data_IF_797697708319
#
_entry.id   IF_797697708319
#
_cell.length_a   1.000
_cell.length_b   1.000
_cell.length_c   1.000
_cell.angle_alpha   90.00
_cell.angle_beta   90.00
_cell.angle_gamma   90.00
#
_symmetry.space_group_name_H-M   'P 1'
#
loop_
_entity.id
_entity.type
_entity.pdbx_description
1 polymer ?
#
# COMPACT_ATOMS: atom_id res chain seq x y z
N UNK A 1 -7.62 90.45 -67.23
CA UNK A 1 -7.61 89.38 -68.40
C UNK A 1 -5.48 89.05 -69.15
N UNK A 2 -5.11 88.70 -68.66
CA UNK A 2 -4.89 87.24 -68.12
C UNK A 2 -3.26 87.39 -67.41
N UNK A 3 -3.02 86.50 -66.19
CA UNK A 3 -3.43 85.54 -65.91
C UNK A 3 -1.95 84.23 -66.69
N UNK A 4 -1.26 83.79 -65.60
CA UNK A 4 -0.40 82.37 -65.66
C UNK A 4 1.18 82.54 -66.47
N UNK A 5 2.19 83.10 -65.78
CA UNK A 5 2.54 81.00 -66.37
C UNK A 5 3.66 80.97 -65.44
N UNK A 6 3.90 79.97 -64.65
CA UNK A 6 4.99 79.01 -63.78
C UNK A 6 6.00 77.96 -64.35
N UNK A 7 7.26 77.96 -64.24
CA UNK A 7 7.65 77.53 -63.21
C UNK A 7 9.28 77.26 -63.08
N UNK A 8 9.96 76.74 -61.72
CA UNK A 8 10.93 76.17 -61.69
C UNK A 8 12.59 76.25 -62.35
N UNK A 9 13.43 76.52 -61.55
CA UNK A 9 14.35 76.35 -61.40
C UNK A 9 15.41 76.16 -60.13
N UNK A 10 15.23 75.27 -58.82
CA UNK A 10 15.99 75.15 -57.87
C UNK A 10 15.50 73.99 -57.19
N UNK A 11 16.37 73.09 -56.14
CA UNK A 11 16.20 72.15 -55.02
C UNK A 11 16.40 70.60 -56.24
N UNK A 12 18.17 70.44 -56.22
CA UNK A 12 18.54 69.40 -56.50
C UNK A 12 18.87 68.49 -55.28
N UNK A 13 18.99 69.05 -54.07
CA UNK A 13 20.10 68.17 -52.95
C UNK A 13 18.96 67.56 -51.95
N UNK A 14 17.75 67.21 -51.53
CA UNK A 14 16.60 67.14 -50.90
C UNK A 14 16.55 65.55 -50.11
N UNK A 15 16.37 64.92 -51.82
CA UNK A 15 16.20 63.59 -51.82
C UNK A 15 17.23 62.29 -51.05
N UNK A 16 18.45 62.34 -50.70
CA UNK A 16 19.32 61.22 -50.22
C UNK A 16 19.35 61.87 -48.68
N UNK A 17 19.15 62.56 -47.65
CA UNK A 17 19.09 63.15 -46.23
C UNK A 17 17.70 62.86 -45.84
N UNK A 18 16.56 62.90 -46.95
CA UNK A 18 15.66 62.62 -45.86
C UNK A 18 15.00 61.50 -46.34
N UNK A 19 15.25 60.37 -46.93
CA UNK A 19 15.37 58.82 -47.28
C UNK A 19 15.77 58.27 -45.70
N UNK A 20 17.10 58.97 -45.52
CA UNK A 20 17.75 58.55 -44.38
C UNK A 20 17.51 58.25 -43.06
N UNK A 21 17.05 59.54 -42.84
CA UNK A 21 16.45 60.32 -41.60
C UNK A 21 14.88 58.88 -41.53
N UNK A 22 14.81 59.24 -42.14
CA UNK A 22 12.88 57.86 -42.66
C UNK A 22 13.57 56.90 -42.30
N UNK A 23 14.73 56.35 -42.85
CA UNK A 23 14.39 54.38 -42.61
C UNK A 23 15.15 54.39 -41.34
N UNK A 24 16.10 55.66 -40.97
CA UNK A 24 16.18 55.23 -38.89
C UNK A 24 15.22 55.37 -38.58
N UNK A 25 14.18 56.34 -38.77
CA UNK A 25 13.29 56.28 -37.51
C UNK A 25 12.30 55.10 -37.54
N UNK A 26 11.98 54.60 -38.88
CA UNK A 26 11.35 53.57 -39.22
C UNK A 26 11.76 52.49 -38.62
N UNK A 27 13.31 51.98 -38.59
CA UNK A 27 13.99 51.26 -37.71
C UNK A 27 14.10 50.92 -36.17
N UNK A 28 13.78 52.05 -35.71
CA UNK A 28 14.32 52.56 -34.62
C UNK A 28 12.60 52.62 -33.66
N UNK A 29 11.96 52.50 -34.60
CA UNK A 29 10.36 52.21 -33.81
C UNK A 29 10.38 51.14 -34.48
N UNK A 30 10.22 49.98 -35.13
CA UNK A 30 10.32 48.76 -35.26
C UNK A 30 10.72 47.63 -34.33
N UNK A 31 12.18 48.46 -34.54
CA UNK A 31 12.69 47.90 -33.00
C UNK A 31 12.40 47.84 -31.84
N UNK A 32 12.01 49.18 -31.86
CA UNK A 32 11.35 49.09 -29.96
C UNK A 32 9.92 48.85 -29.94
N UNK A 33 9.03 48.40 -31.25
CA UNK A 33 8.06 48.11 -31.19
C UNK A 33 7.55 46.52 -31.45
N UNK A 34 9.13 46.14 -32.16
CA UNK A 34 9.36 44.62 -31.73
C UNK A 34 9.66 43.78 -30.82
N UNK A 35 10.80 44.77 -30.01
CA UNK A 35 11.42 44.15 -28.92
C UNK A 35 10.29 44.51 -27.49
N UNK A 36 9.46 45.56 -28.01
CA UNK A 36 7.99 45.39 -26.70
C UNK A 36 7.66 44.41 -27.02
N UNK A 37 6.90 44.23 -28.21
CA UNK A 37 6.08 42.97 -28.08
C UNK A 37 6.37 41.60 -28.14
N UNK A 38 7.77 41.22 -28.22
CA UNK A 38 8.49 40.09 -27.95
C UNK A 38 9.14 39.96 -26.02
N UNK A 39 9.65 41.13 -25.37
CA UNK A 39 9.71 41.02 -24.76
C UNK A 39 7.90 41.02 -23.59
N UNK A 40 7.09 41.33 -23.95
CA UNK A 40 5.82 41.65 -22.97
C UNK A 40 5.39 39.84 -23.29
N UNK A 41 5.16 39.01 -24.85
CA UNK A 41 5.20 37.51 -24.77
C UNK A 41 6.02 37.24 -23.71
N UNK A 42 7.45 37.44 -23.60
CA UNK A 42 8.00 36.74 -23.02
C UNK A 42 7.76 36.52 -21.83
N UNK A 43 7.40 37.76 -20.82
CA UNK A 43 7.14 38.02 -20.02
C UNK A 43 5.88 37.45 -19.43
N UNK A 44 4.41 37.19 -20.49
CA UNK A 44 3.58 36.45 -20.20
C UNK A 44 3.52 35.35 -20.60
N UNK A 45 4.22 34.91 -20.81
CA UNK A 45 4.81 33.17 -21.04
C UNK A 45 5.73 32.31 -19.61
N UNK A 46 6.41 33.64 -18.99
CA UNK A 46 7.47 33.68 -17.62
C UNK A 46 6.13 33.88 -16.09
N UNK A 47 4.88 34.76 -16.59
CA UNK A 47 4.25 34.59 -15.68
C UNK A 47 3.59 34.12 -15.68
N UNK A 48 3.16 33.29 -16.82
CA UNK A 48 1.92 31.72 -16.87
C UNK A 48 2.82 30.70 -16.46
N UNK A 49 3.81 30.21 -16.91
CA UNK A 49 4.96 29.11 -15.77
C UNK A 49 5.02 29.71 -14.95
N UNK A 50 5.54 30.62 -13.99
CA UNK A 50 5.51 31.09 -12.62
C UNK A 50 3.81 30.66 -11.98
N UNK A 51 3.33 31.12 -12.30
CA UNK A 51 1.72 31.23 -12.02
C UNK A 51 1.49 29.34 -11.71
N UNK A 52 1.51 28.69 -13.15
CA UNK A 52 1.51 27.30 -13.00
C UNK A 52 1.84 26.14 -12.33
N UNK A 53 3.73 26.99 -12.03
CA UNK A 53 4.36 26.35 -10.69
C UNK A 53 3.83 26.42 -9.37
N UNK A 54 3.25 27.73 -9.37
CA UNK A 54 2.60 28.26 -8.07
C UNK A 54 1.85 27.63 -7.46
N UNK A 55 0.94 27.07 -8.51
CA UNK A 55 -0.81 26.08 -8.75
C UNK A 55 -0.30 24.73 -8.24
N UNK A 56 0.67 24.38 -8.58
CA UNK A 56 1.04 23.10 -8.78
C UNK A 56 2.37 22.80 -7.31
N UNK A 57 3.02 23.34 -6.97
CA UNK A 57 3.37 23.70 -5.59
C UNK A 57 2.31 24.27 -4.67
N UNK A 58 1.58 24.68 -4.68
CA UNK A 58 0.42 25.04 -3.63
C UNK A 58 -0.54 23.46 -3.55
N UNK A 59 -0.83 23.01 -4.47
CA UNK A 59 -1.54 21.93 -4.98
C UNK A 59 -1.18 20.53 -4.09
N UNK A 60 0.25 20.49 -4.21
CA UNK A 60 1.30 19.57 -3.49
C UNK A 60 1.18 20.14 -1.88
N UNK A 61 1.29 21.35 -1.33
CA UNK A 61 1.09 21.40 -0.32
C UNK A 61 0.19 21.47 0.48
N UNK A 62 -1.21 21.40 -0.36
CA UNK A 62 -2.55 21.22 0.66
C UNK A 62 -2.75 20.18 0.58
N UNK A 63 -2.03 19.09 -0.45
CA UNK A 63 -2.21 17.46 -0.43
C UNK A 63 -1.39 16.68 1.09
N UNK A 64 -0.33 17.44 0.68
CA UNK A 64 0.55 16.97 1.85
C UNK A 64 0.35 17.42 3.38
N UNK A 65 -0.05 18.39 3.96
CA UNK A 65 -0.89 19.19 5.03
C UNK A 65 -2.16 18.39 5.15
N UNK A 66 -3.18 18.14 4.24
CA UNK A 66 -4.39 17.29 4.65
C UNK A 66 -3.69 16.11 5.08
N UNK A 67 -2.91 15.37 4.43
CA UNK A 67 -2.52 14.20 4.72
C UNK A 67 -2.16 14.42 6.35
N UNK A 68 -0.64 14.99 6.30
CA UNK A 68 0.13 15.12 7.34
C UNK A 68 -1.26 15.29 8.91
N UNK A 69 -2.21 16.13 8.51
CA UNK A 69 -2.92 16.42 9.77
C UNK A 69 -4.16 15.16 9.31
N UNK A 70 -4.98 14.80 8.34
CA UNK A 70 -6.29 13.59 8.44
C UNK A 70 -5.48 12.32 8.92
N UNK A 71 -4.42 12.07 8.31
CA UNK A 71 -4.17 10.62 8.27
C UNK A 71 -3.27 10.16 9.67
N UNK A 72 -2.95 11.26 10.37
CA UNK A 72 -2.36 10.86 11.71
C UNK A 72 -2.81 10.24 12.79
N UNK A 73 -3.77 10.57 13.06
CA UNK A 73 -4.98 9.94 14.06
C UNK A 73 -5.67 8.59 13.33
N UNK A 74 -5.73 8.36 12.49
CA UNK A 74 -5.77 7.30 11.79
C UNK A 74 -4.72 6.52 11.53
N UNK A 75 -3.59 6.22 11.34
CA UNK A 75 -2.45 5.86 11.08
C UNK A 75 -2.40 5.45 12.49
N UNK A 76 -2.35 6.39 13.75
CA UNK A 76 -2.27 5.93 15.29
C UNK A 76 -3.08 4.31 15.33
N UNK A 77 -4.22 5.06 15.12
CA UNK A 77 -5.58 3.74 15.51
C UNK A 77 -5.30 2.11 14.55
N UNK A 78 -4.55 2.69 13.26
CA UNK A 78 -4.30 1.47 11.82
C UNK A 78 -2.90 0.51 12.84
N UNK A 79 -1.77 1.17 13.55
CA UNK A 79 -0.82 0.87 14.34
C UNK A 79 -0.97 0.17 15.33
N UNK A 80 -2.09 0.92 16.47
CA UNK A 80 -2.65 0.26 17.55
C UNK A 80 -2.95 -1.03 17.36
N UNK A 81 -4.39 -1.03 16.27
CA UNK A 81 -4.65 -2.16 15.81
C UNK A 81 -3.82 -3.63 14.86
N UNK A 82 -2.73 -3.10 14.31
CA UNK A 82 -1.88 -4.09 14.34
C UNK A 82 -0.78 -4.92 15.12
N UNK A 83 -0.80 -4.04 16.09
CA UNK A 83 0.28 -4.40 17.51
C UNK A 83 -0.59 -5.20 18.96
N UNK A 84 -2.29 -4.74 18.28
CA UNK A 84 -2.97 -5.97 19.36
C UNK A 84 -3.06 -6.95 18.91
N UNK A 85 -3.67 -6.87 17.20
CA UNK A 85 -3.60 -8.92 16.68
C UNK A 85 -2.47 -9.03 16.40
N UNK A 86 -1.17 -8.53 16.62
CA UNK A 86 0.06 -9.13 17.05
C UNK A 86 0.05 -10.01 17.81
N UNK A 87 0.36 -8.65 18.74
CA UNK A 87 0.07 -9.38 20.57
C UNK A 87 -0.83 -10.37 20.78
N UNK A 88 -1.81 -10.92 20.12
CA UNK A 88 -2.31 -11.97 19.96
C UNK A 88 -1.96 -12.84 19.44
N UNK A 89 -1.29 -13.05 18.31
CA UNK A 89 -0.54 -14.38 17.62
C UNK A 89 0.28 -14.60 18.44
N UNK A 90 1.16 -13.71 19.27
CA UNK A 90 1.98 -13.72 20.42
C UNK A 90 1.62 -14.53 21.66
N UNK A 91 0.40 -14.27 21.69
CA UNK A 91 -0.15 -14.91 22.95
C UNK A 91 -0.38 -16.05 22.71
N UNK A 92 -1.21 -16.87 21.67
CA UNK A 92 -1.29 -18.32 21.33
C UNK A 92 0.05 -18.88 20.88
N UNK A 93 0.91 -17.81 20.59
CA UNK A 93 2.59 -18.79 20.52
C UNK A 93 2.89 -18.94 21.52
N UNK A 94 2.73 -18.69 22.90
CA UNK A 94 2.89 -18.67 24.24
C UNK A 94 2.24 -19.44 25.25
N UNK A 95 0.75 -19.75 24.50
CA UNK A 95 0.10 -21.13 25.36
C UNK A 95 -0.29 -21.82 23.96
N UNK A 96 0.43 -22.01 23.29
CA UNK A 96 0.61 -23.11 21.84
C UNK A 96 0.80 -24.49 22.97
N UNK A 97 0.11 -25.31 22.68
CA UNK A 97 0.24 -27.17 23.80
C UNK A 97 2.35 -27.22 23.22
N UNK A 98 2.38 -27.82 24.40
CA UNK A 98 3.64 -28.12 23.94
C UNK A 98 3.75 -29.75 23.28
N UNK A 99 2.66 -30.59 23.12
CA UNK A 99 2.50 -31.77 22.54
C UNK A 99 2.25 -31.60 21.13
N UNK A 100 2.22 -30.16 20.74
CA UNK A 100 1.96 -29.84 19.49
C UNK A 100 3.68 -29.51 18.90
N UNK A 101 4.58 -29.07 19.74
CA UNK A 101 6.12 -29.26 19.16
C UNK A 101 6.48 -30.58 19.43
N UNK A 102 6.14 -31.38 20.00
CA UNK A 102 6.58 -33.42 19.84
C UNK A 102 5.47 -33.49 18.46
N UNK A 103 4.59 -33.73 18.64
CA UNK A 103 4.23 -33.89 17.16
C UNK A 103 4.69 -33.62 16.02
N UNK A 104 5.42 -32.48 15.46
CA UNK A 104 6.02 -32.00 14.61
C UNK A 104 7.63 -32.07 14.53
N UNK A 105 8.46 -33.01 15.52
CA UNK A 105 9.34 -34.02 15.22
C UNK A 105 9.36 -35.48 15.30
N UNK A 106 7.63 -35.55 14.87
CA UNK A 106 7.42 -37.47 14.47
C UNK A 106 7.26 -37.47 13.18
N UNK A 107 7.84 -38.55 12.50
CA UNK A 107 7.38 -39.10 11.14
C UNK A 107 5.96 -39.86 11.29
N UNK A 108 5.16 -39.99 9.83
CA UNK A 108 3.90 -40.08 9.26
C UNK A 108 3.56 -41.59 10.76
N UNK A 109 4.81 -42.25 10.30
CA UNK A 109 4.56 -43.49 11.11
C UNK A 109 5.03 -43.79 12.66
N UNK A 110 5.34 -42.66 13.07
CA UNK A 110 5.06 -42.65 14.36
C UNK A 110 4.15 -41.96 15.13
N UNK A 111 3.41 -41.66 14.11
CA UNK A 111 1.77 -40.77 14.49
C UNK A 111 0.49 -42.52 14.78
N UNK A 112 -1.13 -41.74 14.36
CA UNK A 112 -1.13 -43.03 14.76
C UNK A 112 -1.50 -43.38 16.71
N UNK A 113 -1.50 -45.17 16.15
CA UNK A 113 -1.09 -45.92 17.75
C UNK A 113 -0.21 -45.92 18.57
N UNK A 114 1.30 -45.64 18.24
CA UNK A 114 2.73 -45.44 18.80
C UNK A 114 2.14 -44.55 19.69
N UNK A 115 1.69 -42.86 19.03
CA UNK A 115 2.04 -42.00 19.60
C UNK A 115 0.57 -41.77 20.67
N UNK A 116 -0.29 -42.61 19.76
CA UNK A 116 -1.42 -42.68 20.52
C UNK A 116 -1.49 -43.56 22.22
N UNK A 117 -0.99 -44.47 22.39
CA UNK A 117 -0.39 -45.50 23.33
C UNK A 117 0.56 -44.96 24.04
N UNK A 118 1.39 -44.15 23.71
CA UNK A 118 2.58 -43.92 24.36
C UNK A 118 2.05 -43.04 26.28
N UNK A 119 2.42 -43.80 27.25
CA UNK A 119 2.17 -43.34 28.24
C UNK A 119 3.21 -42.55 29.07
N UNK A 120 4.05 -42.32 28.46
CA UNK A 120 5.08 -41.62 28.48
C UNK A 120 4.94 -40.40 29.57
N UNK A 121 5.11 -40.11 31.11
CA UNK A 121 5.06 -38.85 31.80
C UNK A 121 5.63 -38.21 31.34
N UNK A 122 6.19 -37.84 30.81
CA UNK A 122 6.69 -36.13 30.28
C UNK A 122 6.35 -35.97 29.06
N UNK A 123 4.99 -36.38 28.06
CA UNK A 123 4.31 -36.24 27.53
C UNK A 123 3.20 -35.62 27.92
N UNK A 124 2.95 -33.85 28.34
CA UNK A 124 1.90 -33.17 28.66
C UNK A 124 1.16 -33.39 27.42
N UNK A 125 -0.30 -34.26 27.90
CA UNK A 125 -1.37 -33.90 26.76
C UNK A 125 -2.36 -32.38 27.07
N UNK A 126 -3.23 -32.39 26.22
CA UNK A 126 -3.58 -31.29 26.07
C UNK A 126 -5.27 -31.44 26.34
N UNK A 127 -5.12 -30.29 27.35
CA UNK A 127 -6.12 -30.30 28.19
C UNK A 127 -7.27 -29.75 27.29
N UNK A 128 -8.27 -29.59 28.05
CA UNK A 128 -9.76 -28.64 27.50
C UNK A 128 -9.49 -27.31 27.79
N UNK A 129 -8.58 -26.53 28.99
CA UNK A 129 -7.88 -25.52 29.03
C UNK A 129 -7.24 -24.75 28.18
N UNK A 130 -6.58 -25.72 27.49
CA UNK A 130 -5.59 -25.29 26.78
C UNK A 130 -6.15 -25.03 25.48
N UNK A 131 -7.04 -25.59 25.10
CA UNK A 131 -8.04 -25.37 23.97
C UNK A 131 -8.92 -24.09 23.87
N UNK A 132 -9.56 -24.02 25.47
CA UNK A 132 -10.30 -22.72 25.86
C UNK A 132 -9.61 -21.43 25.62
N UNK A 133 -8.36 -20.99 26.41
CA UNK A 133 -7.53 -20.29 25.59
C UNK A 133 -7.52 -19.72 24.85
N UNK A 134 -7.06 -20.92 23.52
CA UNK A 134 -7.01 -20.31 22.43
C UNK A 134 -8.44 -19.84 21.40
N UNK A 135 -9.63 -19.50 22.57
CA UNK A 135 -10.94 -19.15 21.86
C UNK A 135 -11.67 -18.28 23.03
N UNK A 136 -10.57 -17.40 23.80
CA UNK A 136 -11.21 -16.56 24.75
C UNK A 136 -11.57 -15.48 24.85
N UNK A 137 -12.14 -14.32 25.36
CA UNK A 137 -13.00 -13.49 25.47
C UNK A 137 -11.60 -12.39 24.98
N UNK A 138 -10.78 -12.55 25.61
CA UNK A 138 -9.57 -11.43 25.30
C UNK A 138 -8.94 -11.73 23.86
N UNK A 139 -8.65 -12.75 23.35
CA UNK A 139 -8.77 -12.77 21.86
C UNK A 139 -9.84 -12.21 21.12
N UNK A 140 -10.94 -12.10 21.12
CA UNK A 140 -12.21 -12.02 20.94
C UNK A 140 -12.26 -10.56 20.80
N UNK A 141 -12.37 -9.71 21.94
CA UNK A 141 -12.14 -8.19 22.00
C UNK A 141 -11.05 -7.62 21.11
N UNK A 142 -10.89 -7.88 19.78
CA UNK A 142 -9.93 -7.81 19.38
C UNK A 142 -10.72 -7.14 18.13
N UNK A 143 -12.15 -7.62 18.12
CA UNK A 143 -12.64 -7.87 17.05
C UNK A 143 -13.08 -5.96 16.58
N UNK A 144 -12.72 -4.99 17.24
CA UNK A 144 -12.76 -3.70 16.93
C UNK A 144 -11.49 -3.42 16.01
N UNK A 145 -10.01 -4.47 16.18
CA UNK A 145 -8.78 -3.71 15.85
C UNK A 145 -8.86 -4.55 13.91
N UNK A 146 -10.13 -5.23 13.74
CA UNK A 146 -10.26 -5.75 11.97
C UNK A 146 -10.35 -4.12 11.15
N UNK A 147 -11.30 -3.36 12.12
CA UNK A 147 -11.88 -2.66 11.02
C UNK A 147 -10.72 -1.77 10.56
N UNK A 148 -9.88 -1.19 11.57
CA UNK A 148 -8.34 -0.37 11.13
C UNK A 148 -7.23 -1.30 10.82
N UNK A 149 -7.20 -2.83 11.11
CA UNK A 149 -6.24 -3.55 10.54
C UNK A 149 -6.17 -4.22 9.12
N UNK A 150 -7.74 -4.44 8.78
CA UNK A 150 -8.18 -4.82 7.44
C UNK A 150 -8.42 -5.93 7.69
N UNK A 151 -8.70 -6.40 6.45
CA UNK A 151 -9.47 -8.02 6.36
C UNK A 151 -8.31 -8.94 6.53
N UNK A 152 -7.08 -8.71 5.43
CA UNK A 152 -6.09 -9.66 5.25
C UNK A 152 -5.39 -10.27 6.81
N UNK A 153 -4.69 -8.86 7.39
CA UNK A 153 -4.61 -9.44 8.32
C UNK A 153 -5.07 -10.09 9.61
N UNK A 154 -6.33 -9.49 9.59
CA UNK A 154 -7.27 -10.70 10.31
C UNK A 154 -7.77 -12.17 10.00
N UNK A 155 -7.41 -12.36 8.44
CA UNK A 155 -7.87 -13.37 8.07
C UNK A 155 -6.56 -14.25 8.46
N UNK A 156 -5.59 -13.62 8.50
CA UNK A 156 -4.32 -14.54 8.91
C UNK A 156 -4.32 -14.21 10.52
N UNK A 157 -4.61 -13.71 11.25
CA UNK A 157 -4.84 -14.10 12.61
C UNK A 157 -5.74 -14.86 12.92
N UNK A 158 -7.00 -15.07 12.23
CA UNK A 158 -8.09 -16.02 12.33
C UNK A 158 -7.96 -17.67 11.79
N UNK A 159 -7.20 -17.94 11.15
CA UNK A 159 -6.48 -18.57 10.73
C UNK A 159 -5.67 -19.51 11.48
N UNK A 160 -4.49 -18.21 11.83
CA UNK A 160 -3.66 -18.92 13.02
C UNK A 160 -4.15 -19.36 14.28
N UNK A 161 -4.76 -18.55 14.85
CA UNK A 161 -6.19 -19.63 15.64
C UNK A 161 -6.39 -20.90 15.31
N UNK A 162 -7.75 -20.93 14.20
CA UNK A 162 -8.02 -22.09 13.80
C UNK A 162 -7.39 -22.99 13.71
N UNK A 163 -5.95 -23.04 13.00
CA UNK A 163 -5.05 -23.91 12.52
C UNK A 163 -4.66 -24.45 14.06
N UNK A 164 -4.13 -23.83 15.19
CA UNK A 164 -3.51 -24.36 17.01
C UNK A 164 -5.07 -25.38 17.29
N UNK A 165 -5.87 -24.24 17.13
CA UNK A 165 -7.08 -24.89 18.09
C UNK A 165 -7.49 -25.99 17.19
N UNK A 166 -7.81 -26.10 15.75
CA UNK A 166 -7.98 -27.62 15.32
C UNK A 166 -7.28 -28.81 15.47
N UNK A 167 -5.95 -28.59 15.55
CA UNK A 167 -4.59 -29.02 15.78
C UNK A 167 -4.54 -30.02 17.11
N UNK A 168 -5.29 -28.88 17.92
CA UNK A 168 -5.17 -29.40 19.03
C UNK A 168 -6.44 -30.37 19.66
N UNK A 169 -7.47 -30.06 18.99
CA UNK A 169 -8.56 -30.47 19.15
C UNK A 169 -8.59 -32.30 18.77
N UNK A 170 -7.28 -32.61 17.57
CA UNK A 170 -7.59 -33.63 16.79
C UNK A 170 -6.75 -34.00 17.11
N UNK A 171 -5.53 -33.92 17.67
CA UNK A 171 -4.64 -34.56 19.01
C UNK A 171 -5.23 -35.06 20.04
N UNK A 172 -5.73 -33.90 20.82
CA UNK A 172 -6.02 -34.37 22.04
C UNK A 172 -7.35 -35.46 21.53
N UNK A 173 -8.23 -35.65 20.92
CA UNK A 173 -9.20 -36.62 20.81
C UNK A 173 -8.63 -37.78 20.49
N UNK A 174 -7.62 -38.16 19.41
CA UNK A 174 -6.61 -39.09 18.76
C UNK A 174 -5.99 -39.58 20.07
N UNK A 175 -5.66 -38.80 21.13
CA UNK A 175 -4.92 -39.38 22.60
C UNK A 175 -5.78 -40.09 23.04
N UNK A 176 -7.01 -39.24 23.40
CA UNK A 176 -8.39 -40.08 24.09
C UNK A 176 -8.78 -41.55 23.60
N UNK A 177 -8.38 -41.79 22.17
CA UNK A 177 -9.41 -43.24 21.62
C UNK A 177 -7.46 -43.72 21.42
N UNK A 178 -6.59 -43.65 21.77
CA UNK A 178 -5.25 -44.44 21.30
C UNK A 178 -4.79 -44.79 19.87
N UNK A 179 -5.23 -43.38 19.06
CA UNK A 179 -5.14 -43.84 17.82
C UNK A 179 -4.98 -41.96 17.20
N UNK A 180 -3.54 -41.31 17.04
CA UNK A 180 -3.85 -39.84 16.96
C UNK A 180 -3.61 -39.84 15.10
N UNK A 181 -4.85 -39.30 14.59
CA UNK A 181 -4.92 -39.15 13.24
C UNK A 181 -4.07 -37.57 12.62
N UNK A 182 -3.26 -38.33 11.49
CA UNK A 182 -2.33 -37.51 11.12
C UNK A 182 -3.38 -36.15 10.66
N UNK A 183 -2.99 -35.16 11.21
CA UNK A 183 -3.83 -33.58 11.48
C UNK A 183 -3.75 -32.64 10.09
N UNK A 184 -2.83 -32.93 9.16
CA UNK A 184 -2.86 -32.07 8.09
C UNK A 184 -3.82 -33.24 6.69
N UNK A 185 -4.18 -34.73 7.49
CA UNK A 185 -4.80 -34.78 6.33
C UNK A 185 -6.79 -34.42 7.17
N UNK A 186 -6.43 -33.80 7.77
CA UNK A 186 -7.54 -33.13 8.12
C UNK A 186 -8.72 -31.96 7.08
N UNK A 187 -9.64 -32.42 7.32
CA UNK A 187 -10.62 -31.49 5.97
C UNK A 187 -10.69 -29.88 6.37
N UNK A 188 -10.66 -29.97 7.46
CA UNK A 188 -10.38 -28.00 8.38
C UNK A 188 -9.06 -27.35 7.98
N UNK A 189 -8.07 -28.52 8.25
CA UNK A 189 -6.87 -27.90 7.92
C UNK A 189 -6.47 -27.59 6.89
N UNK A 190 -6.85 -28.86 6.07
CA UNK A 190 -6.91 -28.70 4.40
C UNK A 190 -7.34 -27.74 3.71
N UNK A 191 -8.93 -27.16 4.24
CA UNK A 191 -9.44 -26.32 3.52
C UNK A 191 -8.53 -24.71 4.06
N UNK A 192 -8.09 -24.49 5.31
CA UNK A 192 -7.44 -22.99 5.61
C UNK A 192 -5.99 -23.18 4.98
N UNK A 193 -5.38 -24.18 5.16
CA UNK A 193 -4.03 -24.54 4.66
C UNK A 193 -4.00 -23.95 2.91
N UNK A 194 -5.12 -24.62 2.04
CA UNK A 194 -5.00 -24.28 0.66
C UNK A 194 -5.85 -23.08 0.81
N UNK A 195 -6.28 -22.26 1.31
CA UNK A 195 -6.71 -20.99 1.05
C UNK A 195 -4.88 -20.30 1.64
N UNK A 196 -4.92 -20.24 2.83
CA UNK A 196 -3.38 -19.53 2.96
C UNK A 196 -2.18 -19.60 2.28
N UNK A 197 -1.59 -20.93 1.38
CA UNK A 197 -1.13 -21.15 0.69
C UNK A 197 -0.33 -20.95 -1.07
N UNK A 198 0.04 -20.43 -1.70
CA UNK A 198 0.23 -20.66 -3.08
C UNK A 198 0.19 -21.99 -3.38
N UNK A 199 0.03 -22.11 -4.55
CA UNK A 199 0.99 -23.83 -5.44
C UNK A 199 1.95 -23.87 -4.96
N UNK A 200 2.70 -23.22 -4.71
CA UNK A 200 4.12 -23.07 -4.74
C UNK A 200 4.73 -23.87 -3.47
N UNK A 201 3.92 -22.58 -2.32
CA UNK A 201 3.86 -22.97 -1.06
C UNK A 201 3.41 -24.16 -0.24
N UNK A 202 2.40 -24.72 -1.36
CA UNK A 202 1.53 -25.80 -0.87
C UNK A 202 2.39 -27.03 -1.44
N UNK A 203 3.12 -26.97 -2.42
CA UNK A 203 4.19 -27.90 -2.87
C UNK A 203 5.04 -28.14 -1.96
N UNK A 204 5.42 -27.04 -1.26
CA UNK A 204 6.67 -27.11 -0.31
C UNK A 204 6.10 -27.64 1.31
N UNK A 205 4.97 -27.51 1.84
CA UNK A 205 4.52 -27.89 3.33
C UNK A 205 3.83 -29.45 2.23
N UNK A 206 3.89 -29.44 1.39
CA UNK A 206 3.50 -31.64 1.11
C UNK A 206 5.01 -32.88 1.29
N UNK A 207 6.02 -31.42 1.20
CA UNK A 207 7.67 -31.93 1.07
C UNK A 207 8.14 -32.55 2.34
N UNK A 208 7.23 -32.08 3.21
CA UNK A 208 8.18 -32.02 4.60
C UNK A 208 7.89 -32.87 5.31
N UNK A 209 8.52 -33.94 5.85
CA UNK A 209 8.38 -35.20 6.50
C UNK A 209 7.84 -34.93 7.78
N UNK A 210 8.31 -33.99 8.15
CA UNK A 210 8.48 -33.56 9.84
C UNK A 210 8.44 -31.93 10.15
N UNK A 211 7.88 -30.94 10.91
CA UNK A 211 7.93 -29.59 10.89
C UNK A 211 6.99 -28.58 10.47
N UNK A 212 5.86 -29.61 10.17
CA UNK A 212 4.65 -29.12 9.39
C UNK A 212 3.78 -28.08 10.09
N UNK A 213 3.77 -28.43 11.41
CA UNK A 213 3.06 -27.12 12.47
C UNK A 213 3.75 -26.13 12.43
N UNK A 214 5.06 -25.98 12.92
CA UNK A 214 6.04 -24.67 12.89
C UNK A 214 6.33 -24.30 11.53
N UNK A 215 6.31 -24.79 10.96
CA UNK A 215 6.20 -24.43 9.14
C UNK A 215 4.69 -23.72 8.84
N UNK A 216 3.55 -23.83 8.85
CA UNK A 216 2.67 -23.03 8.63
C UNK A 216 2.33 -22.12 9.58
N UNK A 217 2.83 -22.18 10.62
CA UNK A 217 2.41 -21.12 12.04
C UNK A 217 3.11 -19.80 12.02
N UNK A 218 4.82 -20.52 11.49
CA UNK A 218 5.86 -19.18 11.15
C UNK A 218 5.77 -18.24 9.31
N UNK A 219 5.05 -19.34 8.75
CA UNK A 219 4.57 -19.21 7.56
C UNK A 219 3.42 -17.70 7.40
N UNK A 220 2.56 -18.00 8.42
CA UNK A 220 1.16 -17.03 8.67
C UNK A 220 1.85 -16.02 9.35
N UNK A 221 3.15 -15.94 10.59
CA UNK A 221 3.53 -14.70 10.82
C UNK A 221 4.39 -14.53 10.07
N UNK A 222 4.85 -14.81 8.77
CA UNK A 222 6.07 -14.06 8.29
C UNK A 222 5.09 -13.08 7.33
N UNK A 223 3.65 -13.70 6.61
CA UNK A 223 2.70 -13.41 6.18
C UNK A 223 2.06 -12.30 6.63
N UNK A 224 1.95 -12.10 7.87
CA UNK A 224 1.61 -11.33 9.01
C UNK A 224 2.38 -10.16 8.69
N UNK A 225 3.46 -10.18 8.86
CA UNK A 225 5.14 -9.40 9.53
C UNK A 225 5.21 -8.41 8.06
N UNK A 226 5.09 -9.02 6.74
CA UNK A 226 5.10 -8.31 5.63
C UNK A 226 3.97 -7.38 5.19
N UNK A 227 2.63 -8.06 5.30
CA UNK A 227 1.43 -7.17 5.10
C UNK A 227 1.56 -5.81 5.94
N UNK A 228 1.64 -6.08 7.57
CA UNK A 228 1.90 -5.32 8.15
C UNK A 228 2.97 -4.08 7.65
N UNK A 229 4.27 -4.72 7.94
CA UNK A 229 5.09 -3.68 7.23
C UNK A 229 4.66 -3.00 5.60
N UNK A 230 4.20 -3.45 4.47
CA UNK A 230 3.43 -2.46 3.38
C UNK A 230 2.59 -1.44 3.95
N UNK A 231 1.67 -1.91 5.02
CA UNK A 231 0.96 -1.10 5.12
C UNK A 231 1.23 0.39 6.79
N UNK A 232 2.32 -0.28 6.96
CA UNK A 232 3.18 0.74 8.11
C UNK A 232 3.34 1.72 7.21
N UNK A 233 4.45 1.21 6.04
CA UNK A 233 5.47 2.13 5.21
C UNK A 233 4.80 2.89 4.26
N UNK A 234 3.03 2.95 4.66
CA UNK A 234 1.97 3.44 3.82
C UNK A 234 2.04 3.47 2.08
N UNK A 235 2.94 1.80 1.41
CA UNK A 235 3.13 1.52 0.49
C UNK A 235 2.04 1.15 -0.62
N UNK A 236 0.84 0.67 0.40
CA UNK A 236 -0.58 0.91 -0.86
C UNK A 236 -1.45 2.30 -0.51
N UNK A 237 -1.27 3.24 0.31
CA UNK A 237 -1.33 4.49 0.17
C UNK A 237 -1.08 5.66 -0.67
N UNK A 238 0.10 5.15 -0.77
CA UNK A 238 0.54 6.01 -1.69
C UNK A 238 0.52 5.91 -3.55
N UNK A 239 -0.40 4.38 -3.70
CA UNK A 239 -0.28 4.14 -5.05
C UNK A 239 -2.08 4.14 -5.09
N UNK A 240 -2.81 4.05 -4.06
CA UNK A 240 -4.13 4.06 -4.13
C UNK A 240 -4.08 6.25 -4.22
N UNK A 241 -3.56 6.81 -3.49
CA UNK A 241 -3.24 8.59 -3.44
C UNK A 241 -2.61 8.95 -5.17
N UNK A 242 -1.73 8.20 -5.58
CA UNK A 242 -1.39 8.86 -7.06
C UNK A 242 -2.11 8.20 -7.94
N UNK A 243 -3.12 7.14 -7.67
CA UNK A 243 -4.34 6.89 -8.80
C UNK A 243 -5.26 8.07 -8.84
N UNK A 244 -5.86 8.52 -7.52
CA UNK A 244 -6.70 9.70 -7.36
C UNK A 244 -6.13 10.96 -7.60
N UNK A 245 -4.44 11.38 -7.33
CA UNK A 245 -3.97 12.21 -7.94
C UNK A 245 -4.28 12.09 -9.59
N UNK A 246 -4.07 11.60 -10.04
CA UNK A 246 -4.33 11.05 -11.32
C UNK A 246 -5.60 11.35 -11.97
N UNK A 247 -6.89 11.01 -11.38
CA UNK A 247 -8.45 11.24 -11.70
C UNK A 247 -8.45 12.34 -11.22
N UNK A 248 -7.73 13.52 -10.18
CA UNK A 248 -8.64 14.53 -10.32
C UNK A 248 -7.68 15.42 -11.21
N UNK A 249 -6.47 15.07 -11.73
CA UNK A 249 -5.50 16.27 -12.39
C UNK A 249 -6.65 16.49 -14.02
N UNK A 250 -7.00 14.79 -14.18
CA UNK A 250 -7.82 14.37 -15.59
C UNK A 250 -9.15 15.42 -14.98
N UNK A 251 -9.72 15.03 -14.42
CA UNK A 251 -11.22 15.86 -14.01
C UNK A 251 -10.68 17.19 -14.56
N UNK A 252 -9.65 18.16 -13.59
CA UNK A 252 -9.48 19.34 -13.91
C UNK A 252 -8.82 20.04 -15.35
N UNK A 253 -8.19 18.96 -16.15
CA UNK A 253 -7.72 19.28 -17.33
C UNK A 253 -8.98 19.24 -18.42
N UNK A 254 -9.77 18.22 -18.11
CA UNK A 254 -11.46 18.02 -18.58
C UNK A 254 -11.97 19.50 -18.84
N UNK A 255 -12.46 20.05 -17.74
CA UNK A 255 -12.91 20.83 -16.92
C UNK A 255 -12.50 22.46 -17.57
N UNK A 256 -10.55 22.20 -17.47
CA UNK A 256 -10.49 23.54 -18.09
C UNK A 256 -10.81 23.49 -19.60
N UNK A 257 -10.53 22.72 -20.66
CA UNK A 257 -11.01 22.40 -22.02
C UNK A 257 -12.31 22.83 -22.12
N UNK A 258 -13.22 22.75 -21.58
CA UNK A 258 -14.46 23.07 -21.87
C UNK A 258 -15.03 24.50 -21.53
N UNK A 259 -14.15 25.67 -20.97
CA UNK A 259 -14.37 26.84 -21.46
C UNK A 259 -13.30 27.54 -21.75
N UNK A 260 -13.07 27.22 -23.11
CA UNK A 260 -12.68 28.25 -24.02
C UNK A 260 -13.46 27.33 -25.96
#
# INVERSE_FOLDING_TARGET
MDFLSWTISEEAISGAAAGGLVSFLLKSWFETRLKKSIKHEYDSRLLKLKSDIEKESNLINILQSNYSNKNNASHDRILTSIESIWAGILYMKKFKPTLLGIIDLLHESELGTELGRDENPRIIDINQSDIDYLFCDELDGKLQDRLYAGEYLWSLFFSYRQLIGRISIVNKKGREEKDVPIWWEDNICKSVISALCSKNELSEFNKLEFGRVNWILNHIESKYLEASKRIITGEESINLEAELATKVIKALEKNGNTNL
#
